data_IF_495642394425
#
_entry.id   IF_495642394425
#
_cell.length_a   1.000
_cell.length_b   1.000
_cell.length_c   1.000
_cell.angle_alpha   90.00
_cell.angle_beta   90.00
_cell.angle_gamma   90.00
#
_symmetry.space_group_name_H-M   'P 1'
#
loop_
_entity.id
_entity.type
_entity.pdbx_description
1 polymer ?
#
# COMPACT_ATOMS: atom_id res chain seq x y z
N UNK A 1 -1.33 -0.42 -0.58
CA UNK A 1 -0.51 0.14 0.37
C UNK A 1 0.64 -0.81 0.31
N UNK A 2 1.73 0.02 0.02
CA UNK A 2 3.05 -0.79 -0.07
C UNK A 2 3.57 -1.29 1.69
N UNK A 3 4.06 -2.10 1.52
CA UNK A 3 4.72 -2.78 2.98
C UNK A 3 6.06 -3.54 2.48
N UNK A 4 7.12 -3.14 3.19
CA UNK A 4 8.42 -3.36 3.45
C UNK A 4 8.94 -4.41 4.16
N UNK A 5 8.67 -6.11 3.84
CA UNK A 5 9.02 -6.86 5.23
C UNK A 5 10.60 -7.37 4.69
N UNK A 6 11.49 -7.15 6.06
CA UNK A 6 12.60 -7.61 6.33
C UNK A 6 12.61 -8.93 6.50
N UNK A 7 12.87 -9.86 5.30
CA UNK A 7 13.26 -11.31 5.74
C UNK A 7 14.77 -11.67 5.67
N UNK A 8 15.00 -12.39 7.18
CA UNK A 8 15.95 -13.12 7.17
C UNK A 8 16.51 -14.73 6.80
N UNK A 9 17.28 -14.94 5.87
CA UNK A 9 17.34 -16.26 5.91
C UNK A 9 18.58 -16.69 5.39
N UNK A 10 18.60 -18.01 6.43
CA UNK A 10 19.78 -18.73 6.24
C UNK A 10 19.86 -19.94 5.58
N UNK A 11 21.28 -20.10 4.53
CA UNK A 11 21.62 -21.36 3.53
C UNK A 11 22.80 -21.47 3.96
N UNK A 12 23.61 -22.83 3.41
CA UNK A 12 24.91 -23.10 3.65
C UNK A 12 25.11 -22.58 2.31
N UNK A 13 26.11 -22.11 1.83
CA UNK A 13 26.84 -21.52 0.89
C UNK A 13 28.13 -22.79 0.76
N UNK A 14 28.90 -23.09 -0.25
CA UNK A 14 29.97 -23.77 -0.39
C UNK A 14 31.26 -22.75 -0.58
N UNK A 15 31.91 -22.34 0.18
CA UNK A 15 33.18 -21.76 0.08
C UNK A 15 34.19 -22.39 -1.44
N UNK A 16 34.79 -21.54 -2.16
CA UNK A 16 36.21 -22.08 -2.74
C UNK A 16 37.16 -23.80 -2.35
N UNK A 17 37.27 -23.80 -1.10
CA UNK A 17 37.38 -24.86 -0.50
C UNK A 17 36.82 -25.86 -0.26
N UNK A 18 35.37 -26.06 -0.63
CA UNK A 18 34.77 -27.03 -0.76
C UNK A 18 33.98 -27.49 0.75
N UNK A 19 34.22 -26.48 1.53
CA UNK A 19 33.27 -26.37 2.89
C UNK A 19 32.18 -25.88 2.85
N UNK A 20 30.79 -26.49 3.33
CA UNK A 20 29.33 -25.88 3.44
C UNK A 20 29.56 -24.72 4.97
N UNK A 21 29.58 -23.56 4.61
CA UNK A 21 29.32 -22.57 5.85
C UNK A 21 28.16 -21.83 5.52
N UNK A 22 27.31 -21.37 6.88
CA UNK A 22 26.19 -21.33 7.15
C UNK A 22 26.34 -20.03 6.94
N UNK A 23 25.76 -18.95 6.06
CA UNK A 23 26.09 -17.67 5.88
C UNK A 23 24.10 -17.27 6.05
N UNK A 24 24.41 -15.90 6.73
CA UNK A 24 22.93 -14.89 7.12
C UNK A 24 22.81 -13.64 5.98
N UNK A 25 21.90 -13.45 5.24
CA UNK A 25 21.22 -12.41 4.75
C UNK A 25 20.17 -12.07 5.03
N UNK A 26 19.98 -10.62 4.50
CA UNK A 26 18.47 -9.90 4.76
C UNK A 26 18.33 -9.55 3.25
N UNK A 27 16.95 -9.48 3.10
CA UNK A 27 16.76 -9.37 2.01
C UNK A 27 15.08 -8.07 2.35
N UNK A 28 15.03 -7.43 1.72
CA UNK A 28 13.97 -6.46 1.54
C UNK A 28 12.97 -6.84 0.72
N UNK A 29 11.18 -7.24 1.34
CA UNK A 29 10.68 -7.49 -0.31
C UNK A 29 8.90 -6.45 0.13
N UNK A 30 8.58 -6.24 -0.71
CA UNK A 30 7.19 -5.71 -1.35
C UNK A 30 6.51 -6.65 -1.03
N UNK A 31 5.12 -6.56 -0.15
CA UNK A 31 4.37 -7.55 -0.10
C UNK A 31 3.35 -6.85 1.14
N UNK A 32 1.88 -7.49 1.03
CA UNK A 32 0.73 -7.09 1.63
C UNK A 32 0.80 -7.90 3.08
N UNK A 33 0.81 -8.68 3.11
CA UNK A 33 0.94 -10.10 4.33
C UNK A 33 2.41 -10.92 4.25
N UNK A 34 2.66 -11.34 5.37
CA UNK A 34 3.77 -12.02 5.53
C UNK A 34 4.01 -13.50 5.06
N UNK A 35 2.42 -13.93 5.10
CA UNK A 35 2.52 -14.69 4.22
C UNK A 35 2.73 -15.06 2.22
N UNK A 36 2.31 -14.11 1.67
CA UNK A 36 2.99 -13.24 0.33
C UNK A 36 4.53 -13.31 0.88
N UNK A 37 4.81 -12.45 1.46
CA UNK A 37 6.64 -12.03 1.77
C UNK A 37 7.36 -13.56 1.90
N UNK A 38 6.74 -14.43 2.52
CA UNK A 38 7.84 -15.75 2.37
C UNK A 38 7.41 -16.44 1.54
N UNK A 39 6.33 -16.52 0.38
CA UNK A 39 6.15 -17.15 -0.62
C UNK A 39 7.25 -16.49 -1.83
N UNK A 40 7.21 -15.11 -1.86
CA UNK A 40 7.79 -14.16 -2.89
C UNK A 40 9.16 -14.75 -2.73
N UNK A 41 9.67 -14.54 -1.22
CA UNK A 41 11.29 -14.81 -0.77
C UNK A 41 11.39 -16.20 -1.63
N UNK A 42 10.60 -17.00 -0.99
CA UNK A 42 11.14 -18.57 -1.48
C UNK A 42 11.41 -18.80 -3.32
N UNK A 43 10.31 -17.81 -4.02
CA UNK A 43 10.42 -17.82 -5.32
C UNK A 43 11.66 -17.01 -6.12
N UNK A 44 12.14 -16.26 -6.02
CA UNK A 44 13.03 -15.49 -6.08
C UNK A 44 14.74 -16.10 -5.53
N UNK A 45 14.63 -16.87 -4.29
CA UNK A 45 16.07 -16.91 -3.49
C UNK A 45 16.18 -18.38 -4.62
N UNK A 46 14.59 -19.41 -4.27
CA UNK A 46 15.21 -20.53 -5.27
C UNK A 46 15.52 -20.82 -6.41
N UNK A 47 15.78 -19.35 -6.94
CA UNK A 47 16.22 -19.04 -8.50
C UNK A 47 17.91 -18.91 -8.15
N UNK A 48 18.02 -18.19 -7.11
CA UNK A 48 19.88 -17.63 -6.99
C UNK A 48 20.53 -18.91 -5.98
N UNK A 49 19.85 -19.66 -4.98
CA UNK A 49 20.38 -20.52 -3.92
C UNK A 49 20.45 -22.04 -4.73
N UNK A 50 21.67 -22.41 -5.45
CA UNK A 50 21.35 -24.34 -5.18
C UNK A 50 21.77 -24.54 -4.06
N UNK A 51 20.50 -25.02 -3.16
CA UNK A 51 20.40 -25.58 -2.44
C UNK A 51 19.04 -25.42 -1.31
N UNK A 52 18.84 -25.77 0.08
CA UNK A 52 18.14 -25.61 0.69
C UNK A 52 18.53 -24.33 1.70
N UNK A 53 17.19 -23.65 1.59
CA UNK A 53 17.44 -22.73 2.63
C UNK A 53 16.64 -22.61 3.04
N UNK A 54 16.36 -21.90 4.38
CA UNK A 54 15.28 -21.38 5.61
C UNK A 54 15.31 -20.18 5.67
N UNK A 55 14.16 -19.42 5.54
CA UNK A 55 13.50 -18.32 6.20
C UNK A 55 13.55 -18.55 7.58
N UNK A 56 14.40 -17.55 8.55
CA UNK A 56 14.49 -17.71 9.90
C UNK A 56 13.74 -16.03 10.58
N UNK A 57 13.63 -15.39 10.31
CA UNK A 57 12.70 -14.56 10.39
C UNK A 57 12.05 -13.52 9.48
N UNK A 58 10.67 -13.23 9.60
CA UNK A 58 9.99 -11.87 8.74
C UNK A 58 9.61 -11.16 9.81
N UNK A 59 9.80 -9.48 9.52
CA UNK A 59 9.31 -8.66 10.46
C UNK A 59 9.06 -7.45 9.81
N UNK A 60 7.96 -6.80 9.80
CA UNK A 60 7.62 -5.93 9.45
C UNK A 60 8.56 -4.83 9.52
N UNK A 61 9.07 -3.64 8.72
CA UNK A 61 10.39 -2.61 8.18
C UNK A 61 9.69 -1.65 8.68
N UNK A 62 10.52 -0.38 9.13
CA UNK A 62 9.89 0.58 9.22
C UNK A 62 10.72 1.73 8.18
N UNK A 63 10.97 1.31 6.86
CA UNK A 63 11.56 1.44 5.49
C UNK A 63 10.11 2.22 5.01
N UNK A 64 9.88 3.11 4.78
CA UNK A 64 8.91 3.53 3.85
C UNK A 64 8.94 3.23 2.50
N UNK A 65 10.18 4.28 1.87
CA UNK A 65 10.83 4.19 0.34
C UNK A 65 11.77 3.76 0.18
N UNK A 66 11.95 3.42 -0.87
CA UNK A 66 13.44 2.30 -1.58
C UNK A 66 13.33 3.52 -2.30
N UNK A 67 15.41 3.88 -2.73
CA UNK A 67 15.84 4.41 -4.17
C UNK A 67 16.79 3.56 -4.88
N UNK A 68 16.29 3.23 -6.23
CA UNK A 68 17.47 2.16 -6.73
C UNK A 68 18.23 3.08 -7.39
N UNK A 69 19.49 3.03 -7.42
CA UNK A 69 20.32 3.63 -8.24
C UNK A 69 21.19 2.61 -8.90
N UNK A 70 21.29 2.58 -10.21
CA UNK A 70 22.33 1.06 -11.13
C UNK A 70 23.08 1.28 -11.27
N UNK A 71 24.36 1.93 -9.96
CA UNK A 71 25.64 2.50 -10.00
C UNK A 71 26.42 1.23 -9.31
N UNK A 72 25.48 1.05 -8.11
CA UNK A 72 25.92 -0.30 -7.29
C UNK A 72 24.87 -0.77 -6.46
N UNK A 73 25.06 -1.92 -5.81
CA UNK A 73 24.06 -2.74 -4.95
C UNK A 73 24.78 -2.79 -3.61
N UNK A 74 25.29 -1.32 -2.49
CA UNK A 74 25.68 -1.03 -1.50
C UNK A 74 24.04 0.06 -1.05
N UNK A 75 22.95 -1.05 0.35
CA UNK A 75 22.19 -0.24 0.49
C UNK A 75 22.60 0.44 1.51
N UNK A 76 22.03 1.82 2.28
CA UNK A 76 22.67 2.80 2.86
C UNK A 76 20.92 2.97 3.70
N UNK A 77 20.56 3.08 4.85
CA UNK A 77 19.71 3.17 5.37
C UNK A 77 20.05 4.49 5.98
N UNK A 78 18.77 5.63 5.43
CA UNK A 78 18.56 7.19 6.08
C UNK A 78 17.71 7.37 6.66
N UNK A 79 17.55 7.90 7.62
CA UNK A 79 16.68 8.09 8.70
C UNK A 79 16.49 9.80 8.40
N UNK A 80 15.23 10.19 8.24
CA UNK A 80 14.53 11.39 7.85
C UNK A 80 13.71 12.05 9.03
N UNK A 81 13.72 12.87 8.94
CA UNK A 81 12.98 14.05 9.84
C UNK A 81 12.05 14.73 9.45
N UNK A 82 10.57 15.23 9.41
CA UNK A 82 9.92 16.24 8.68
C UNK A 82 9.35 17.00 9.73
N UNK A 83 9.28 18.15 10.17
CA UNK A 83 8.54 19.43 10.52
C UNK A 83 7.13 19.54 9.73
N UNK A 84 6.25 19.03 10.17
CA UNK A 84 4.95 19.78 9.85
C UNK A 84 4.48 20.79 10.86
N UNK A 85 3.87 21.91 9.94
CA UNK A 85 3.15 22.61 11.50
C UNK A 85 2.21 22.73 10.36
N UNK A 86 0.76 21.88 11.32
CA UNK A 86 -0.23 21.98 11.58
C UNK A 86 -0.91 23.72 11.48
N UNK A 87 -1.66 24.35 10.38
CA UNK A 87 -2.00 25.48 10.18
C UNK A 87 -3.02 26.00 11.01
N UNK A 88 -3.72 24.85 11.56
CA UNK A 88 -4.84 25.10 12.68
C UNK A 88 -4.94 25.58 14.13
N UNK A 89 -3.58 24.38 14.46
CA UNK A 89 -3.31 24.72 16.07
C UNK A 89 -1.96 25.37 16.07
N UNK A 90 -0.83 25.65 14.66
CA UNK A 90 0.22 26.18 14.85
C UNK A 90 1.62 24.96 15.86
N UNK A 91 0.83 23.83 16.40
CA UNK A 91 1.87 22.69 16.73
C UNK A 91 2.71 22.02 15.30
N UNK A 92 4.18 22.13 15.69
CA UNK A 92 5.06 21.46 14.95
C UNK A 92 4.78 19.80 15.41
N UNK A 93 4.84 18.84 14.39
CA UNK A 93 4.43 17.83 14.81
C UNK A 93 5.92 16.92 13.82
N UNK A 94 7.04 16.57 14.55
CA UNK A 94 8.16 15.84 14.34
C UNK A 94 7.69 14.33 13.82
N UNK A 95 7.80 14.49 12.53
CA UNK A 95 7.83 13.04 11.93
C UNK A 95 9.26 12.28 11.43
N UNK A 96 9.68 10.98 11.72
CA UNK A 96 10.75 10.49 11.29
C UNK A 96 10.14 9.03 10.24
N UNK A 97 11.12 9.15 9.58
CA UNK A 97 10.74 8.28 8.17
C UNK A 97 12.53 7.38 8.08
N UNK A 98 11.79 5.86 7.71
CA UNK A 98 13.25 5.43 7.39
C UNK A 98 13.27 5.15 5.68
N UNK A 99 13.85 5.60 4.94
CA UNK A 99 14.66 5.39 3.52
C UNK A 99 15.28 4.65 3.35
N UNK A 100 15.28 4.00 2.23
CA UNK A 100 17.09 3.22 1.67
C UNK A 100 17.18 3.62 0.29
N UNK A 101 18.88 4.02 0.06
CA UNK A 101 18.97 4.50 -0.96
C UNK A 101 20.27 3.46 -1.27
N UNK A 102 20.48 3.27 -2.83
CA UNK A 102 21.91 2.55 -3.15
C UNK A 102 23.07 3.55 -3.53
N UNK A 103 24.08 3.55 -2.67
CA UNK A 103 25.37 4.26 -2.48
C UNK A 103 26.61 3.80 -2.57
N UNK A 104 27.64 4.73 -3.09
CA UNK A 104 29.35 3.96 -2.62
C UNK A 104 29.59 4.66 -1.50
N UNK A 105 29.17 5.28 -0.66
CA UNK A 105 29.49 6.38 0.15
C UNK A 105 28.45 7.06 1.23
N UNK A 106 28.33 7.06 2.59
CA UNK A 106 27.19 7.94 3.37
C UNK A 106 27.22 9.43 3.10
N UNK A 107 28.33 9.87 1.93
CA UNK A 107 28.38 11.18 1.16
C UNK A 107 27.55 11.20 0.43
N UNK A 108 27.73 10.32 -0.79
CA UNK A 108 26.86 9.76 -2.02
C UNK A 108 25.21 9.88 -1.71
N UNK A 109 25.24 8.91 -0.73
CA UNK A 109 23.73 8.51 -0.04
C UNK A 109 23.16 9.99 0.07
N UNK A 110 23.21 10.86 1.25
CA UNK A 110 22.96 12.15 1.38
C UNK A 110 22.59 13.31 -0.04
N UNK A 111 23.75 13.03 -0.92
CA UNK A 111 23.00 13.64 -2.29
C UNK A 111 22.21 13.26 -2.85
N UNK A 112 22.46 11.98 -3.14
CA UNK A 112 21.63 11.36 -3.86
C UNK A 112 19.60 11.23 -3.18
N UNK A 113 19.81 10.86 -1.58
CA UNK A 113 18.81 11.45 -0.53
C UNK A 113 18.03 12.77 -0.90
N UNK A 114 18.98 13.54 -1.06
CA UNK A 114 18.29 15.52 -1.12
C UNK A 114 17.65 15.48 -2.40
N UNK A 115 18.08 15.20 -3.35
CA UNK A 115 17.48 15.17 -4.78
C UNK A 115 16.52 14.70 -4.93
N UNK A 116 16.13 13.35 -4.61
CA UNK A 116 15.06 12.48 -4.57
C UNK A 116 14.03 13.04 -3.89
N UNK A 117 14.27 13.96 -2.52
CA UNK A 117 13.48 14.53 -1.40
C UNK A 117 13.19 16.10 -2.01
N UNK A 118 14.58 16.57 -2.78
CA UNK A 118 14.21 17.85 -3.02
C UNK A 118 12.94 18.26 -3.78
N UNK A 119 12.25 17.49 -4.80
CA UNK A 119 11.04 17.60 -5.46
C UNK A 119 9.34 17.46 -4.42
N UNK A 120 10.13 17.17 -2.81
CA UNK A 120 8.98 16.93 -2.08
C UNK A 120 9.53 19.04 -1.44
N UNK A 121 7.68 19.55 -1.24
CA UNK A 121 7.69 21.17 -0.65
C UNK A 121 8.17 20.91 0.59
N UNK A 122 8.43 19.84 1.24
CA UNK A 122 8.44 19.76 2.65
C UNK A 122 9.58 20.00 3.57
N UNK A 123 10.43 20.54 4.06
CA UNK A 123 11.39 20.56 4.75
C UNK A 123 11.92 19.66 5.25
N UNK A 124 12.76 19.16 4.82
CA UNK A 124 13.38 17.43 6.03
C UNK A 124 14.83 17.60 6.28
N UNK A 125 15.18 16.97 7.09
CA UNK A 125 16.48 17.13 7.91
C UNK A 125 17.15 15.55 7.94
N UNK A 126 18.14 15.18 7.61
CA UNK A 126 18.48 13.53 7.93
C UNK A 126 19.71 13.67 8.97
N UNK A 127 18.72 13.65 10.11
CA UNK A 127 20.09 13.01 11.79
C UNK A 127 21.35 11.70 10.95
N UNK A 128 20.67 10.97 10.27
CA UNK A 128 21.61 9.62 10.60
C UNK A 128 21.13 9.48 9.03
N UNK A 129 22.49 8.41 8.84
CA UNK A 129 22.62 7.64 7.66
C UNK A 129 23.80 6.37 7.92
N UNK A 130 23.12 5.21 7.64
CA UNK A 130 23.72 3.86 8.26
C UNK A 130 24.19 2.64 7.01
N UNK A 131 24.85 2.25 6.73
CA UNK A 131 25.13 0.94 5.98
C UNK A 131 24.72 0.14 6.58
N UNK A 132 23.49 -0.76 5.33
CA UNK A 132 22.55 -1.64 5.80
C UNK A 132 22.87 -2.92 5.78
N UNK A 133 22.43 -4.34 6.53
CA UNK A 133 22.95 -5.41 5.97
C UNK A 133 22.48 -5.94 5.08
N UNK A 134 21.26 -4.97 4.63
CA UNK A 134 20.37 -5.73 3.28
C UNK A 134 21.20 -5.92 2.25
N UNK A 135 20.96 -6.63 1.51
CA UNK A 135 21.54 -7.25 -0.04
C UNK A 135 20.89 -7.30 -0.85
N UNK A 136 19.70 -7.31 -1.47
CA UNK A 136 18.84 -7.14 -1.98
C UNK A 136 17.44 -6.42 -1.75
N UNK A 137 17.00 -5.96 -2.44
CA UNK A 137 15.42 -5.47 -2.35
C UNK A 137 14.57 -5.88 -3.45
N UNK A 138 13.69 -6.40 -3.66
CA UNK A 138 12.25 -6.74 -4.05
C UNK A 138 11.44 -6.01 -4.16
N UNK A 139 11.33 -5.31 -4.82
CA UNK A 139 10.24 -4.10 -5.05
C UNK A 139 9.31 -5.22 -5.98
N UNK A 140 7.74 -4.72 -5.25
CA UNK A 140 6.65 -5.16 -5.60
C UNK A 140 6.35 -5.32 -7.20
N UNK A 141 7.23 -6.33 -8.05
CA UNK A 141 6.45 -6.38 -9.40
C UNK A 141 4.73 -6.02 -9.93
N UNK A 142 4.48 -5.18 -10.10
CA UNK A 142 3.04 -5.11 -10.67
C UNK A 142 2.91 -5.47 -12.43
N UNK A 143 3.83 -6.68 -12.49
CA UNK A 143 3.79 -7.99 -14.00
C UNK A 143 3.16 -8.59 -13.72
N UNK A 144 1.89 -8.91 -12.25
CA UNK A 144 0.70 -9.31 -12.35
C UNK A 144 -0.40 -8.73 -13.12
N UNK A 145 -0.56 -7.64 -13.81
CA UNK A 145 -0.75 -7.36 -14.68
C UNK A 145 -1.30 -7.77 -16.13
N UNK A 146 0.26 -8.21 -16.26
CA UNK A 146 0.72 -8.98 -17.88
C UNK A 146 -0.25 -10.40 -17.76
N UNK A 147 0.30 -11.13 -15.93
CA UNK A 147 -0.41 -13.03 -15.94
C UNK A 147 -1.32 -12.97 -16.39
N UNK A 148 -2.90 -11.61 -16.08
CA UNK A 148 -3.77 -11.51 -15.95
C UNK A 148 -4.07 -12.08 -17.87
N UNK A 149 -4.86 -13.42 -17.89
CA UNK A 149 -5.56 -13.95 -18.69
C UNK A 149 -6.12 -12.55 -19.30
N UNK A 150 -6.25 -12.30 -20.89
CA UNK A 150 -6.81 -10.94 -21.77
C UNK A 150 -8.28 -11.30 -21.10
N UNK A 151 -8.98 -10.44 -20.95
CA UNK A 151 -10.15 -10.12 -20.46
C UNK A 151 -11.10 -11.13 -21.89
N UNK A 152 -12.14 -11.89 -20.81
CA UNK A 152 -13.03 -12.67 -22.44
C UNK A 152 -13.76 -11.63 -22.52
N UNK A 153 -13.65 -12.25 -24.05
CA UNK A 153 -14.20 -11.35 -25.20
C UNK A 153 -15.61 -11.05 -25.43
N UNK A 154 -16.08 -11.61 -23.82
CA UNK A 154 -18.02 -11.17 -23.69
C UNK A 154 -18.31 -9.76 -22.36
N UNK A 155 -16.68 -9.36 -21.86
CA UNK A 155 -16.62 -7.78 -21.31
C UNK A 155 -16.97 -6.85 -21.79
N UNK A 156 -17.88 -5.57 -21.64
CA UNK A 156 -18.15 -4.44 -22.15
C UNK A 156 -17.17 -3.71 -21.33
N UNK A 157 -16.51 -2.82 -21.95
CA UNK A 157 -15.44 -1.72 -20.65
C UNK A 157 -16.74 -1.02 -20.12
N UNK A 158 -16.37 -0.55 -18.43
CA UNK A 158 -16.79 0.08 -18.16
C UNK A 158 -17.11 1.48 -18.47
N UNK A 159 -16.13 2.15 -19.64
CA UNK A 159 -17.05 3.69 -19.72
C UNK A 159 -18.11 3.67 -20.80
N UNK A 160 -18.07 2.64 -21.61
CA UNK A 160 -19.51 2.11 -22.23
C UNK A 160 -20.88 1.72 -21.31
N UNK A 161 -20.71 0.99 -20.58
CA UNK A 161 -21.33 0.64 -19.25
C UNK A 161 -22.04 1.96 -18.65
N UNK A 162 -21.01 2.80 -18.19
CA UNK A 162 -21.65 4.15 -17.61
C UNK A 162 -22.03 5.15 -18.41
N UNK A 163 -21.97 4.94 -19.88
CA UNK A 163 -22.51 5.73 -20.61
C UNK A 163 -23.85 5.11 -21.22
N UNK A 164 -23.74 4.07 -21.16
CA UNK A 164 -25.57 3.77 -21.11
C UNK A 164 -26.11 3.77 -20.10
N UNK A 165 -25.75 3.62 -18.39
CA UNK A 165 -26.24 4.41 -17.75
C UNK A 165 -27.25 5.21 -17.66
N UNK A 166 -26.16 6.42 -18.02
CA UNK A 166 -26.52 7.66 -18.30
C UNK A 166 -27.40 8.21 -18.89
N UNK A 167 -27.06 7.11 -20.67
CA UNK A 167 -28.34 7.24 -21.42
C UNK A 167 -29.59 6.93 -21.04
N UNK A 168 -29.62 6.01 -20.74
CA UNK A 168 -30.98 5.16 -19.97
C UNK A 168 -31.89 6.21 -18.91
N UNK A 169 -30.31 6.52 -17.90
CA UNK A 169 -30.86 8.05 -16.93
C UNK A 169 -31.55 8.78 -17.39
N UNK A 170 -31.21 9.48 -18.58
CA UNK A 170 -31.61 10.52 -19.35
C UNK A 170 -32.94 10.22 -20.02
N UNK A 171 -33.10 9.20 -20.39
CA UNK A 171 -34.11 8.86 -21.14
C UNK A 171 -35.38 8.67 -20.03
N UNK A 172 -34.98 8.02 -18.80
CA UNK A 172 -36.33 7.61 -17.82
C UNK A 172 -36.31 9.22 -17.16
N UNK A 173 -35.82 10.37 -17.30
CA UNK A 173 -35.79 11.17 -16.72
C UNK A 173 -37.01 12.13 -17.79
N UNK A 174 -37.03 12.20 -19.23
CA UNK A 174 -37.29 12.36 -20.39
C UNK A 174 -38.94 12.09 -20.29
N UNK A 175 -39.32 10.91 -20.02
CA UNK A 175 -40.65 10.49 -20.03
C UNK A 175 -41.41 10.30 -19.12
N UNK A 176 -40.93 11.45 -17.79
CA UNK A 176 -41.44 11.27 -16.76
C UNK A 176 -43.04 12.56 -17.13
N UNK A 177 -44.24 11.58 -17.13
CA UNK A 177 -45.32 12.72 -17.28
C UNK A 177 -45.79 13.97 -16.60
N UNK A 178 -45.56 15.57 -16.75
CA UNK A 178 -46.10 16.44 -16.26
C UNK A 178 -47.63 15.87 -15.98
N UNK A 179 -47.78 15.67 -14.43
CA UNK A 179 -49.04 15.56 -13.99
C UNK A 179 -49.65 17.17 -13.88
N UNK A 180 -50.38 17.60 -14.71
CA UNK A 180 -51.08 18.53 -14.38
C UNK A 180 -52.23 18.51 -13.40
N UNK A 181 -52.21 19.42 -12.50
CA UNK A 181 -53.28 19.85 -11.36
C UNK A 181 -54.22 19.80 -12.03
N UNK A 182 -55.93 19.04 -11.68
CA UNK A 182 -56.70 19.00 -11.75
C UNK A 182 -57.28 18.89 -10.09
N UNK A 183 -57.76 19.96 -9.36
CA UNK A 183 -58.38 20.05 -7.83
C UNK A 183 -59.59 19.14 -7.79
N UNK A 184 -59.80 17.88 -7.59
CA UNK A 184 -61.32 17.67 -7.04
C UNK A 184 -60.93 16.98 -5.06
N UNK A 185 -61.38 17.68 -4.18
CA UNK A 185 -61.85 17.40 -3.15
C UNK A 185 -61.18 15.96 -2.43
N UNK A 186 -60.21 16.20 -1.22
CA UNK A 186 -59.99 15.10 -0.06
C UNK A 186 -60.43 16.06 0.63
N UNK A 187 -61.70 15.62 1.54
CA UNK A 187 -61.96 15.61 2.81
C UNK A 187 -61.93 14.32 3.81
N UNK A 188 -60.76 14.16 4.71
CA UNK A 188 -60.76 13.23 5.63
C UNK A 188 -60.28 13.94 6.89
N UNK A 189 -61.24 15.02 7.66
CA UNK A 189 -60.72 15.42 8.88
C UNK A 189 -61.30 13.87 9.63
N UNK A 190 -60.45 13.50 10.58
CA UNK A 190 -59.42 13.66 11.82
C UNK A 190 -58.35 12.84 12.07
N UNK A 191 -57.20 13.13 12.49
CA UNK A 191 -56.30 13.01 14.00
C UNK A 191 -57.58 12.77 15.38
N UNK A 192 -57.52 11.61 16.05
CA UNK A 192 -57.12 12.10 17.15
C UNK A 192 -55.97 11.05 18.45
N UNK A 193 -54.88 11.00 17.83
CA UNK A 193 -54.29 9.86 19.01
C UNK A 193 -54.42 10.39 20.29
N UNK A 194 -54.83 9.92 21.43
CA UNK A 194 -54.51 9.57 22.86
C UNK A 194 -54.65 8.16 23.44
N UNK A 195 -53.41 7.72 24.20
CA UNK A 195 -53.11 6.21 24.95
C UNK A 195 -53.79 6.82 25.66
N UNK A 196 -54.48 6.08 26.52
CA UNK A 196 -54.64 5.96 28.06
C UNK A 196 -55.00 4.87 28.46
N UNK A 197 -54.16 4.20 29.47
CA UNK A 197 -54.49 3.63 30.88
C UNK A 197 -55.18 2.21 30.84
N UNK A 198 -54.25 1.24 30.80
CA UNK A 198 -54.13 0.23 32.31
C UNK A 198 -55.34 -0.21 32.82
N UNK A 199 -55.63 -1.53 32.99
CA UNK A 199 -55.97 -2.72 34.02
C UNK A 199 -57.40 -2.43 34.46
N UNK A 200 -58.22 -3.71 34.06
CA UNK A 200 -58.49 -4.87 35.64
C UNK A 200 -58.62 -5.70 34.73
N UNK A 201 -58.39 -6.93 36.10
CA UNK A 201 -58.85 -8.29 35.83
C UNK A 201 -60.54 -8.82 36.79
N UNK A 202 -61.49 -9.58 36.46
CA UNK A 202 -62.32 -10.50 37.20
C UNK A 202 -63.74 -10.14 37.20
N UNK A 203 -64.64 -10.96 36.57
CA UNK A 203 -65.28 -11.90 37.51
C UNK A 203 -65.45 -13.38 36.99
#
# INVERSE_FOLDING_TARGET
>A
MRVWFLCKVKYAKENEEGLLKNVSEQYLVDAVSFTEAEARIYDMLGSVIRGDFQVTNISKSNIVDVFFFEDIDVWHKCKITYIITDADSGKEKKVTQFMLVTAHDVKEAYDRIYESLDNMLVSFRVPEITESPIVEVFPFEKDDEELLPPPPANLKPLSEVKADQERREEIRRTNQPTEEIEEEEATLTQYEAEDSENDLKEE
#
